data_IF_828019116266
#
_entry.id   IF_828019116266
#
_cell.length_a   1.000
_cell.length_b   1.000
_cell.length_c   1.000
_cell.angle_alpha   90.00
_cell.angle_beta   90.00
_cell.angle_gamma   90.00
#
_symmetry.space_group_name_H-M   'P 1'
#
loop_
_entity.id
_entity.type
_entity.pdbx_description
1 polymer ?
#
# COMPACT_ATOMS: atom_id res chain seq x y z
N UNK A 1 -21.99 14.23 -25.57
CA UNK A 1 -21.42 13.21 -25.56
C UNK A 1 -21.74 13.23 -23.92
N UNK A 2 -22.30 11.65 -23.72
CA UNK A 2 -23.56 11.67 -22.21
C UNK A 2 -21.89 11.54 -21.41
N UNK A 3 -22.37 12.34 -20.28
CA UNK A 3 -21.36 12.35 -19.04
C UNK A 3 -21.16 11.27 -18.89
N UNK A 4 -22.29 9.57 -19.07
CA UNK A 4 -21.88 8.90 -18.60
C UNK A 4 -21.21 7.78 -19.07
N UNK A 5 -21.12 7.72 -20.21
CA UNK A 5 -20.39 6.99 -21.21
C UNK A 5 -18.92 7.51 -21.15
N UNK A 6 -18.61 8.38 -21.10
CA UNK A 6 -17.45 8.85 -20.86
C UNK A 6 -16.45 8.78 -19.28
N UNK A 7 -17.73 8.43 -18.11
CA UNK A 7 -17.20 8.45 -16.93
C UNK A 7 -16.70 6.69 -16.93
N UNK A 8 -17.89 6.00 -17.97
CA UNK A 8 -17.80 4.36 -18.00
C UNK A 8 -16.24 4.36 -18.24
N UNK A 9 -15.95 4.51 -19.28
CA UNK A 9 -14.83 4.25 -20.05
C UNK A 9 -13.58 4.50 -19.33
N UNK A 10 -13.38 5.95 -18.39
CA UNK A 10 -12.71 6.00 -17.85
C UNK A 10 -12.41 4.87 -16.42
N UNK A 11 -13.88 4.09 -16.08
CA UNK A 11 -13.54 3.45 -15.14
C UNK A 11 -12.76 1.95 -15.28
N UNK A 12 -13.35 1.66 -16.62
CA UNK A 12 -12.71 0.34 -17.82
C UNK A 12 -11.33 0.79 -17.74
N UNK A 13 -10.87 1.80 -17.95
CA UNK A 13 -9.30 2.01 -18.45
C UNK A 13 -8.34 2.03 -17.09
N UNK A 14 -9.16 2.41 -15.79
CA UNK A 14 -8.33 2.46 -14.99
C UNK A 14 -8.57 1.41 -13.38
N UNK A 15 -9.42 0.82 -13.90
CA UNK A 15 -9.49 -0.71 -12.82
C UNK A 15 -9.25 -1.49 -13.26
N UNK A 16 -8.41 -2.55 -12.80
CA UNK A 16 -7.89 -3.52 -13.47
C UNK A 16 -9.25 -4.55 -14.09
N UNK A 17 -9.15 -5.10 -14.79
CA UNK A 17 -9.78 -6.72 -15.15
C UNK A 17 -9.22 -7.59 -14.16
N UNK A 18 -9.49 -8.16 -13.63
CA UNK A 18 -8.11 -9.56 -12.60
C UNK A 18 -9.19 -10.50 -12.99
N UNK A 19 -8.49 -11.93 -13.59
CA UNK A 19 -9.60 -12.67 -13.60
C UNK A 19 -9.28 -13.30 -11.68
N UNK A 20 -10.69 -13.82 -11.65
CA UNK A 20 -11.18 -14.21 -10.43
C UNK A 20 -11.31 -16.02 -9.74
N UNK A 21 -10.99 -15.88 -8.86
CA UNK A 21 -11.05 -17.07 -7.93
C UNK A 21 -12.66 -18.17 -7.55
N UNK A 22 -12.45 -17.15 -6.39
CA UNK A 22 -14.42 -17.34 -5.78
C UNK A 22 -14.74 -15.56 -5.35
N UNK A 23 -14.06 -14.83 -5.15
CA UNK A 23 -15.30 -13.60 -4.46
C UNK A 23 -14.56 -12.76 -5.45
N UNK A 24 -15.30 -11.31 -5.07
CA UNK A 24 -14.93 -10.15 -6.30
C UNK A 24 -13.54 -9.87 -5.84
N UNK A 25 -12.78 -9.83 -5.21
CA UNK A 25 -11.51 -9.37 -4.68
C UNK A 25 -10.47 -10.68 -4.81
N UNK A 26 -11.06 -12.08 -5.06
CA UNK A 26 -9.46 -12.87 -5.19
C UNK A 26 -9.20 -12.71 -6.61
N UNK A 27 -7.79 -12.99 -6.31
CA UNK A 27 -7.01 -13.41 -7.41
C UNK A 27 -6.26 -14.63 -7.91
N UNK A 28 -6.67 -14.55 -9.00
CA UNK A 28 -6.71 -16.09 -9.74
C UNK A 28 -5.13 -16.83 -10.17
N UNK A 29 -4.80 -17.25 -9.76
CA UNK A 29 -3.37 -17.97 -10.09
C UNK A 29 -3.15 -17.61 -11.54
N UNK A 30 -3.99 -17.54 -12.25
CA UNK A 30 -3.53 -17.16 -13.60
C UNK A 30 -3.20 -15.38 -13.88
N UNK A 31 -3.70 -14.57 -13.00
CA UNK A 31 -3.81 -13.72 -12.94
C UNK A 31 -1.98 -12.44 -13.44
N UNK A 32 -2.38 -11.39 -14.26
CA UNK A 32 -0.71 -11.05 -14.30
C UNK A 32 -0.81 -9.53 -14.48
N UNK A 33 0.50 -9.10 -13.78
CA UNK A 33 0.73 -7.59 -14.27
C UNK A 33 1.83 -7.52 -15.34
N UNK A 34 1.18 -6.82 -16.40
CA UNK A 34 2.31 -6.52 -17.50
C UNK A 34 2.19 -4.62 -17.14
N UNK A 35 3.47 -4.13 -16.59
CA UNK A 35 3.06 -2.78 -16.68
C UNK A 35 3.13 -2.22 -18.01
N UNK A 36 3.88 -2.58 -19.42
CA UNK A 36 3.53 -2.01 -20.27
C UNK A 36 2.23 -2.31 -21.09
N UNK A 37 1.38 -3.37 -20.51
CA UNK A 37 0.47 -3.31 -21.12
C UNK A 37 -0.76 -2.89 -19.94
N UNK A 38 -0.32 -2.28 -18.79
CA UNK A 38 -1.23 -1.68 -18.27
C UNK A 38 -1.29 -0.35 -18.38
N UNK A 39 0.02 0.39 -18.39
CA UNK A 39 0.25 1.75 -18.65
C UNK A 39 0.97 2.43 -19.87
N UNK A 40 1.09 1.01 -20.35
CA UNK A 40 2.28 1.56 -21.69
C UNK A 40 3.46 2.09 -21.45
N UNK A 41 4.17 1.22 -20.92
CA UNK A 41 5.67 1.67 -19.80
C UNK A 41 6.22 0.72 -19.12
N UNK A 42 7.23 0.37 -19.23
CA UNK A 42 8.25 0.13 -17.65
C UNK A 42 8.51 1.34 -17.11
N UNK A 43 8.56 1.27 -15.52
CA UNK A 43 8.81 2.46 -15.11
C UNK A 43 9.04 2.23 -13.77
N UNK A 44 9.34 2.97 -12.47
CA UNK A 44 9.36 3.27 -11.37
C UNK A 44 7.83 2.41 -10.63
N UNK A 45 7.89 1.20 -10.14
CA UNK A 45 6.70 0.90 -9.44
C UNK A 45 6.10 0.65 -8.55
N UNK A 46 4.98 1.73 -8.06
CA UNK A 46 4.89 1.88 -6.55
C UNK A 46 3.32 1.15 -6.44
N UNK A 47 3.49 0.67 -5.26
CA UNK A 47 1.77 -0.67 -5.06
C UNK A 47 1.33 0.13 -3.59
N UNK A 48 0.40 0.87 -3.55
CA UNK A 48 -0.36 0.89 -2.33
C UNK A 48 -1.17 0.12 -1.72
N UNK A 49 -1.12 -0.88 -0.84
CA UNK A 49 -2.06 -1.96 0.07
C UNK A 49 -3.34 -1.40 1.28
N UNK A 50 -3.86 -1.45 0.72
CA UNK A 50 -5.38 -1.04 1.26
C UNK A 50 -5.44 0.49 0.87
N UNK A 51 -5.38 0.94 -0.21
CA UNK A 51 -5.41 2.23 -0.60
C UNK A 51 -6.77 3.50 -0.11
N UNK A 52 -7.86 3.04 0.41
CA UNK A 52 -9.13 3.37 1.14
C UNK A 52 -9.30 4.23 -0.12
N UNK A 53 -10.08 5.46 0.56
CA UNK A 53 -9.86 6.25 -0.62
C UNK A 53 -9.28 7.39 -1.66
N UNK A 54 -8.20 6.80 -1.63
CA UNK A 54 -6.29 7.35 -2.61
C UNK A 54 -6.23 8.20 -2.63
N UNK A 55 -5.97 9.44 -0.90
CA UNK A 55 -5.39 10.16 -0.58
C UNK A 55 -3.96 10.17 -0.89
N UNK A 56 -3.21 9.24 -0.46
CA UNK A 56 -1.99 9.30 -0.74
C UNK A 56 -1.56 9.11 -1.93
N UNK A 57 -1.98 7.72 -2.25
CA UNK A 57 -1.49 7.58 -3.88
C UNK A 57 -2.08 8.71 -4.73
N UNK A 58 -2.92 8.59 -4.89
CA UNK A 58 -3.29 10.08 -5.85
C UNK A 58 -2.55 11.48 -5.96
N UNK A 59 -2.10 11.34 -4.63
CA UNK A 59 -0.94 12.71 -4.08
C UNK A 59 -0.11 12.79 -4.85
N UNK A 60 0.84 11.44 -4.42
CA UNK A 60 2.26 11.38 -4.96
C UNK A 60 2.33 11.28 -6.59
N UNK A 61 1.17 10.43 -7.01
CA UNK A 61 1.51 10.04 -8.28
C UNK A 61 0.67 11.48 -9.26
N UNK A 62 0.65 12.60 -8.82
CA UNK A 62 0.37 13.62 -9.32
C UNK A 62 1.69 14.45 -9.32
N UNK A 63 2.64 14.12 -8.50
CA UNK A 63 3.61 14.93 -7.58
C UNK A 63 4.97 14.04 -8.87
N UNK A 64 4.81 12.92 -9.20
CA UNK A 64 5.85 11.79 -10.37
C UNK A 64 4.95 11.18 -11.35
N UNK A 65 4.37 11.96 -12.12
CA UNK A 65 3.79 11.12 -12.93
C UNK A 65 4.75 10.28 -14.16
N UNK A 66 6.37 10.70 -14.17
CA UNK A 66 6.77 9.22 -14.47
C UNK A 66 6.82 7.74 -13.81
N UNK A 67 6.21 8.09 -12.58
CA UNK A 67 6.08 6.28 -12.42
C UNK A 67 4.43 5.85 -12.69
N UNK A 68 4.67 4.62 -12.27
CA UNK A 68 3.53 3.60 -12.41
C UNK A 68 3.09 3.49 -10.49
N UNK A 69 1.82 4.04 -10.75
CA UNK A 69 1.51 3.66 -9.38
C UNK A 69 0.12 2.64 -9.34
N UNK A 70 0.38 1.52 -8.50
CA UNK A 70 -1.12 0.63 -8.56
C UNK A 70 -1.34 0.71 -6.63
N UNK A 71 -2.55 1.45 -6.82
CA UNK A 71 -3.68 1.10 -5.74
C UNK A 71 -4.70 -0.60 -5.44
N UNK A 72 -4.07 -0.83 -4.30
CA UNK A 72 -5.36 -1.87 -4.13
C UNK A 72 -6.02 -1.88 -2.86
N UNK A 73 -7.38 -2.25 -3.14
CA UNK A 73 -8.17 -2.01 -2.35
C UNK A 73 -9.27 -2.97 -2.23
N UNK A 74 -10.00 -3.12 -1.30
CA UNK A 74 -11.29 -4.28 -1.26
C UNK A 74 -12.39 -3.72 -1.26
N UNK A 75 -12.75 -2.36 -0.55
CA UNK A 75 -13.97 -1.67 -0.15
C UNK A 75 -14.15 -0.74 -1.39
N UNK A 76 -15.51 -1.40 -2.14
CA UNK A 76 -15.76 -0.22 -3.23
C UNK A 76 -15.95 0.93 -2.73
N UNK A 77 -16.77 1.78 -2.28
CA UNK A 77 -16.94 2.43 -2.10
C UNK A 77 -15.51 3.62 -1.68
N UNK A 78 -14.67 2.92 -1.34
CA UNK A 78 -13.31 3.18 -1.38
C UNK A 78 -12.91 3.99 -2.72
N UNK A 79 -12.63 3.23 -3.39
CA UNK A 79 -12.89 2.63 -4.85
C UNK A 79 -13.28 3.79 -5.69
N UNK A 80 -14.47 3.70 -5.15
CA UNK A 80 -14.97 5.09 -6.23
C UNK A 80 -14.81 6.61 -5.21
N UNK A 81 -14.09 6.81 -4.31
CA UNK A 81 -13.75 8.16 -4.03
C UNK A 81 -12.30 7.83 -4.67
N UNK A 82 -11.73 6.86 -4.42
CA UNK A 82 -9.93 6.93 -5.31
C UNK A 82 -10.13 7.91 -7.07
N UNK A 83 -11.17 7.04 -7.44
CA UNK A 83 -11.38 7.34 -8.92
C UNK A 83 -11.66 8.81 -9.35
N UNK A 84 -12.48 9.19 -8.28
CA UNK A 84 -13.54 10.35 -8.74
C UNK A 84 -12.19 11.73 -8.37
N UNK A 85 -11.23 11.24 -6.97
CA UNK A 85 -9.67 12.14 -7.11
C UNK A 85 -8.81 11.68 -7.89
N UNK A 86 -8.61 10.80 -8.69
CA UNK A 86 -8.20 10.42 -9.65
C UNK A 86 -8.38 11.43 -11.22
N UNK A 87 -10.13 11.82 -11.31
CA UNK A 87 -10.27 12.57 -12.02
C UNK A 87 -10.28 14.03 -11.75
N UNK A 88 -10.24 14.31 -11.15
CA UNK A 88 -10.58 15.54 -10.43
C UNK A 88 -8.82 16.24 -10.73
N UNK A 89 -8.26 15.56 -10.06
CA UNK A 89 -6.31 15.66 -10.48
C UNK A 89 -6.11 15.43 -11.28
N UNK A 90 -6.60 15.00 -12.83
CA UNK A 90 -5.73 14.10 -13.80
C UNK A 90 -5.11 13.29 -14.05
N UNK A 91 -4.53 12.41 -13.10
CA UNK A 91 -3.72 11.58 -12.51
C UNK A 91 -3.99 10.31 -14.13
N UNK A 92 -3.15 10.21 -14.85
CA UNK A 92 -3.32 8.97 -15.63
C UNK A 92 -2.42 7.33 -15.16
N UNK A 93 -1.46 8.05 -14.34
CA UNK A 93 -0.35 6.90 -14.39
C UNK A 93 -0.52 6.18 -12.63
N UNK A 94 -2.09 5.76 -12.33
CA UNK A 94 -2.74 5.38 -11.54
C UNK A 94 -3.12 3.70 -12.16
N UNK A 95 -3.44 2.62 -11.51
CA UNK A 95 -4.53 1.50 -11.53
C UNK A 95 -4.60 1.09 -10.23
N UNK A 96 -5.74 0.62 -10.08
CA UNK A 96 -6.88 0.66 -8.99
C UNK A 96 -6.92 -1.16 -9.21
N UNK A 97 -6.81 -2.36 -8.73
CA UNK A 97 -7.15 -3.47 -7.98
C UNK A 97 -7.87 -3.42 -7.06
N UNK A 98 -9.17 -3.95 -7.56
CA UNK A 98 -10.10 -4.40 -6.40
C UNK A 98 -9.72 -5.92 -6.19
N UNK A 99 -8.68 -5.95 -4.96
CA UNK A 99 -8.14 -6.94 -4.58
C UNK A 99 -7.81 -7.56 -3.28
N UNK A 100 -8.18 -8.64 -2.96
CA UNK A 100 -7.50 -9.32 -1.57
C UNK A 100 -5.52 -9.40 -1.81
N UNK A 101 -4.98 -8.37 -0.85
CA UNK A 101 -4.12 -7.84 -0.85
C UNK A 101 -2.44 -9.57 -0.70
N UNK A 102 -2.74 -10.38 0.20
CA UNK A 102 -2.05 -11.76 -0.10
C UNK A 102 -2.03 -12.03 -1.27
N UNK A 103 -3.48 -12.50 -2.10
CA UNK A 103 -3.48 -12.78 -3.14
C UNK A 103 -2.67 -12.35 -4.34
N UNK A 104 -2.97 -11.44 -4.22
CA UNK A 104 -2.48 -10.43 -5.54
C UNK A 104 -0.79 -10.13 -5.45
N UNK A 105 -0.26 -10.44 -4.25
CA UNK A 105 1.24 -9.91 -3.84
C UNK A 105 1.54 -11.78 -4.55
N UNK A 106 0.57 -13.03 -4.46
CA UNK A 106 1.24 -14.15 -4.69
C UNK A 106 1.04 -14.41 -6.18
N UNK A 107 -0.33 -13.83 -6.97
CA UNK A 107 -0.33 -14.47 -7.70
C UNK A 107 -0.84 -13.85 -9.53
N UNK A 108 -0.43 -12.35 -9.14
CA UNK A 108 -0.62 -11.87 -9.72
C UNK A 108 0.92 -10.30 -10.13
N UNK A 109 1.68 -10.27 -8.94
CA UNK A 109 2.98 -9.57 -8.78
C UNK A 109 4.02 -10.59 -9.32
N UNK A 110 4.90 -10.22 -10.05
CA UNK A 110 6.28 -10.96 -10.40
C UNK A 110 7.31 -10.81 -9.41
N UNK A 111 8.17 -11.28 -9.24
CA UNK A 111 9.50 -11.56 -7.91
C UNK A 111 10.14 -10.09 -8.75
N UNK A 112 10.81 -9.00 -7.48
CA UNK A 112 11.19 -7.92 -8.10
C UNK A 112 10.80 -7.31 -8.91
N UNK A 113 9.02 -6.89 -9.05
CA UNK A 113 8.88 -6.24 -9.86
C UNK A 113 8.71 -4.88 -9.81
N UNK A 114 8.13 -4.72 -7.89
CA UNK A 114 8.26 -3.27 -7.11
C UNK A 114 8.99 -2.54 -6.46
N UNK A 115 9.36 -1.75 -6.80
CA UNK A 115 10.46 -0.55 -6.15
C UNK A 115 9.91 -0.16 -4.88
N UNK A 116 8.45 -0.07 -4.86
CA UNK A 116 8.16 0.78 -3.56
C UNK A 116 6.63 -0.20 -3.02
N UNK A 117 6.87 -0.44 -1.96
CA UNK A 117 5.45 -0.50 -1.17
C UNK A 117 4.86 0.20 -0.11
N UNK A 118 3.52 0.55 -0.08
CA UNK A 118 2.84 1.40 1.28
C UNK A 118 2.30 0.46 1.92
N UNK A 119 2.20 0.52 3.09
CA UNK A 119 0.78 -0.07 3.88
C UNK A 119 0.51 1.36 4.93
N UNK A 120 -0.46 1.88 4.68
CA UNK A 120 -0.63 3.42 5.63
C UNK A 120 -2.14 2.76 6.33
N UNK A 121 -2.03 2.72 7.68
CA UNK A 121 -2.97 2.90 8.66
C UNK A 121 -3.81 1.81 8.00
N UNK A 122 -3.20 0.50 8.41
CA UNK A 122 -4.27 -0.97 8.59
C UNK A 122 -4.95 -0.98 9.51
N UNK A 123 -5.91 -1.96 9.25
CA UNK A 123 -6.92 -2.25 10.53
C UNK A 123 -6.22 -2.86 11.97
N UNK A 124 -6.25 -1.85 13.01
CA UNK A 124 -5.26 -2.87 13.64
C UNK A 124 -5.61 -3.56 14.73
N UNK A 125 -7.42 -4.12 14.34
CA UNK A 125 -7.64 -5.02 14.96
C UNK A 125 -7.63 -5.00 16.81
N UNK A 126 -8.22 -4.38 17.31
CA UNK A 126 -7.61 -4.16 18.89
C UNK A 126 -7.69 -4.45 19.48
N UNK A 127 -9.05 -6.36 19.25
CA UNK A 127 -9.08 -7.14 20.36
C UNK A 127 -7.68 -8.23 20.32
N UNK A 128 -7.50 -9.14 21.00
CA UNK A 128 -6.36 -10.03 20.92
C UNK A 128 -6.93 -11.41 20.14
N UNK A 129 -8.05 -11.21 20.14
CA UNK A 129 -8.53 -12.54 19.57
C UNK A 129 -8.91 -12.13 18.05
N UNK A 130 -8.29 -11.13 17.35
CA UNK A 130 -8.36 -10.40 16.22
C UNK A 130 -7.01 -10.44 15.71
N UNK A 131 -6.25 -10.31 15.99
CA UNK A 131 -4.64 -9.84 15.90
C UNK A 131 -4.25 -11.16 14.81
N UNK A 132 -4.67 -12.15 14.38
CA UNK A 132 -4.56 -12.96 13.31
C UNK A 132 -5.40 -12.29 12.14
N UNK A 133 -6.37 -11.13 12.28
CA UNK A 133 -6.55 -10.65 11.06
C UNK A 133 -5.62 -9.22 10.48
N UNK A 134 -4.86 -9.03 11.08
CA UNK A 134 -3.50 -8.41 11.08
C UNK A 134 -3.07 -8.12 9.82
N UNK A 135 -3.10 -7.54 9.12
CA UNK A 135 -2.37 -7.72 7.84
C UNK A 135 -1.32 -7.95 7.27
N UNK A 136 -0.26 -7.04 8.62
CA UNK A 136 1.00 -7.12 8.51
C UNK A 136 2.10 -8.17 9.79
N UNK A 137 2.39 -9.47 9.11
CA UNK A 137 2.32 -10.83 9.44
C UNK A 137 3.49 -11.46 9.24
N UNK A 138 4.60 -12.33 9.30
CA UNK A 138 5.61 -12.95 9.31
C UNK A 138 5.21 -13.80 7.45
N UNK A 139 4.09 -14.03 7.51
CA UNK A 139 3.44 -14.70 6.18
C UNK A 139 3.72 -13.95 4.90
N UNK A 140 2.97 -12.27 5.31
CA UNK A 140 3.03 -11.30 4.95
C UNK A 140 4.20 -10.99 4.49
N UNK A 141 5.10 -10.39 5.18
CA UNK A 141 6.37 -9.72 4.82
C UNK A 141 7.55 -10.93 4.19
N UNK A 142 6.86 -12.18 4.01
CA UNK A 142 8.00 -13.00 3.11
C UNK A 142 7.58 -12.62 1.51
N UNK A 143 6.01 -12.40 1.45
CA UNK A 143 5.49 -11.77 0.25
C UNK A 143 5.92 -10.79 -0.55
N UNK A 144 5.64 -9.86 0.52
CA UNK A 144 6.32 -8.32 0.46
C UNK A 144 7.93 -8.56 -0.19
N UNK A 145 8.69 -9.66 0.11
CA UNK A 145 9.95 -9.73 0.42
C UNK A 145 10.26 -10.24 -1.23
N UNK A 146 9.36 -11.07 -1.63
CA UNK A 146 9.81 -11.82 -2.94
C UNK A 146 9.25 -10.53 -3.91
N UNK A 147 7.95 -9.86 -3.90
CA UNK A 147 7.68 -9.06 -5.22
C UNK A 147 8.93 -7.37 -5.06
N UNK A 148 9.00 -7.14 -3.61
CA UNK A 148 10.51 -5.96 -3.68
C UNK A 148 11.59 -6.37 -4.69
N UNK A 149 11.89 -5.16 -5.50
CA UNK A 149 13.38 -5.49 -5.69
C UNK A 149 14.51 -5.38 -4.67
N UNK A 150 15.84 -6.35 -4.73
CA UNK A 150 16.85 -5.76 -3.90
C UNK A 150 16.86 -4.21 -4.18
N UNK A 151 17.01 -3.69 -3.05
CA UNK A 151 17.04 -2.08 -2.48
C UNK A 151 15.36 -1.74 -2.44
N UNK A 152 14.23 -2.09 -2.68
CA UNK A 152 13.11 -1.94 -2.64
C UNK A 152 12.79 -1.12 -1.42
N UNK A 153 11.75 -0.52 -1.00
CA UNK A 153 11.01 -0.10 0.47
C UNK A 153 10.43 0.04 0.56
N UNK A 154 10.35 -0.29 1.66
CA UNK A 154 8.55 -1.03 2.51
C UNK A 154 8.21 0.33 3.45
N UNK A 155 7.02 1.30 3.06
CA UNK A 155 6.51 2.21 4.36
C UNK A 155 5.64 1.63 4.67
N UNK A 156 5.79 1.92 6.11
CA UNK A 156 4.40 1.63 6.82
C UNK A 156 4.08 2.51 7.47
N UNK A 157 2.91 3.22 8.14
CA UNK A 157 2.58 4.20 9.32
C UNK A 157 1.02 3.18 10.25
N UNK A 158 1.40 3.61 11.39
CA UNK A 158 -0.06 3.42 11.69
C UNK A 158 -0.36 4.01 13.15
N UNK A 159 -1.61 4.00 13.90
CA UNK A 159 -1.61 5.21 14.80
C UNK A 159 -1.59 4.41 15.94
N UNK A 160 -1.69 3.25 15.73
CA UNK A 160 -2.18 2.21 16.99
C UNK A 160 -0.86 1.70 17.35
N UNK A 161 -0.44 2.25 18.43
CA UNK A 161 1.16 2.05 19.19
C UNK A 161 1.71 0.44 19.25
N UNK A 162 0.46 -0.37 19.83
CA UNK A 162 0.74 -1.74 19.66
C UNK A 162 1.19 -2.53 18.44
N UNK A 163 0.45 -2.14 17.70
CA UNK A 163 0.63 -2.67 16.33
C UNK A 163 1.79 -1.84 15.78
N UNK A 164 2.06 -0.70 15.87
CA UNK A 164 3.19 -0.36 15.52
C UNK A 164 4.90 -1.35 15.62
N UNK A 165 5.05 -1.81 17.26
CA UNK A 165 5.47 -2.39 17.91
C UNK A 165 5.63 -4.12 16.99
N UNK A 166 4.21 -4.42 16.68
CA UNK A 166 4.49 -5.70 16.33
C UNK A 166 4.43 -5.60 14.84
N UNK A 167 4.16 -4.22 13.82
CA UNK A 167 5.02 -4.26 12.66
C UNK A 167 6.51 -4.11 12.88
N UNK A 168 7.02 -3.74 13.72
CA UNK A 168 8.28 -3.60 13.74
C UNK A 168 8.99 -4.54 13.90
N UNK A 169 8.60 -5.82 14.79
CA UNK A 169 9.15 -6.97 15.60
C UNK A 169 9.10 -7.65 14.12
N UNK A 170 8.37 -7.80 13.48
CA UNK A 170 7.61 -8.75 12.27
C UNK A 170 9.09 -8.72 11.35
N UNK A 171 9.46 -7.07 11.10
CA UNK A 171 10.16 -6.55 9.89
C UNK A 171 12.25 -6.77 10.21
N UNK A 172 12.30 -6.80 12.04
CA UNK A 172 13.19 -6.90 12.37
C UNK A 172 13.70 -7.87 12.59
N UNK A 173 12.65 -9.40 12.90
CA UNK A 173 13.59 -10.55 12.40
C UNK A 173 13.20 -11.09 11.50
N UNK A 174 13.04 -10.18 9.93
CA UNK A 174 12.96 -11.01 8.70
C UNK A 174 14.37 -10.53 7.99
N UNK A 175 14.50 -11.98 7.82
CA UNK A 175 16.12 -11.70 6.95
C UNK A 175 16.76 -11.34 5.96
N UNK A 176 15.66 -10.54 5.09
CA UNK A 176 15.64 -9.46 3.95
C UNK A 176 15.25 -8.48 4.25
N UNK A 177 14.92 -8.09 4.64
CA UNK A 177 14.38 -6.73 5.47
C UNK A 177 15.69 -5.95 6.12
N UNK A 178 15.60 -4.49 6.25
CA UNK A 178 16.90 -4.10 6.82
C UNK A 178 16.25 -2.39 7.20
N UNK A 179 15.82 -2.39 8.40
CA UNK A 179 15.43 -0.73 8.69
C UNK A 179 16.30 0.25 8.41
N UNK A 180 15.68 1.11 7.44
CA UNK A 180 15.94 2.21 7.20
C UNK A 180 17.06 3.51 8.54
N UNK A 181 15.77 3.45 8.94
CA UNK A 181 16.26 4.12 10.57
C UNK A 181 16.73 3.59 11.72
N UNK A 182 17.84 2.77 11.53
CA UNK A 182 17.97 1.93 13.21
C UNK A 182 18.56 3.30 13.99
N UNK A 183 17.54 2.90 15.38
CA UNK A 183 17.74 3.26 16.65
C UNK A 183 17.42 4.53 16.86
N UNK A 184 16.93 5.32 15.64
CA UNK A 184 15.79 6.72 15.22
C UNK A 184 14.73 6.43 16.91
N UNK A 185 14.78 7.68 17.13
CA UNK A 185 13.77 7.75 18.36
C UNK A 185 14.13 6.65 19.43
N UNK A 186 14.82 5.90 19.66
CA UNK A 186 15.36 5.48 20.62
C UNK A 186 15.09 6.42 21.93
N UNK A 187 14.47 5.49 23.21
CA UNK A 187 14.00 6.22 24.26
C UNK A 187 14.48 5.18 25.50
N UNK A 188 14.41 5.26 27.18
CA UNK A 188 15.07 4.54 27.89
C UNK A 188 13.32 3.00 28.02
N UNK A 189 12.33 3.19 27.41
CA UNK A 189 11.52 2.76 27.55
C UNK A 189 11.44 2.14 26.50
N UNK A 190 11.68 2.48 25.05
CA UNK A 190 11.80 2.11 24.17
C UNK A 190 13.41 2.52 23.39
N UNK A 191 14.34 1.12 23.70
CA UNK A 191 15.64 1.50 23.41
C UNK A 191 16.15 0.72 22.10
N UNK A 192 15.34 0.06 21.50
CA UNK A 192 15.56 -0.83 20.40
C UNK A 192 15.38 1.44 18.96
N UNK A 193 14.30 1.76 19.58
CA UNK A 193 14.17 2.66 18.28
C UNK A 193 13.53 2.36 16.73
N UNK A 194 14.12 2.56 16.06
CA UNK A 194 13.97 2.30 14.47
C UNK A 194 12.57 2.80 14.11
N UNK A 195 12.21 4.11 14.49
CA UNK A 195 11.36 5.03 13.78
C UNK A 195 11.37 5.76 12.78
N UNK A 196 10.78 5.82 12.03
CA UNK A 196 11.20 6.74 10.70
C UNK A 196 10.51 8.31 10.63
N UNK A 197 11.21 9.26 10.65
CA UNK A 197 10.32 10.20 11.15
C UNK A 197 8.83 9.99 9.55
N UNK A 198 8.22 11.08 9.94
CA UNK A 198 6.55 10.86 9.34
C UNK A 198 7.28 11.48 7.53
N UNK A 199 7.21 10.37 6.54
CA UNK A 199 7.25 10.50 5.17
C UNK A 199 6.48 11.89 4.34
N UNK A 200 7.56 12.82 3.79
CA UNK A 200 6.91 13.71 3.21
C UNK A 200 6.03 13.77 1.94
N UNK A 201 6.40 12.59 1.38
CA UNK A 201 5.34 11.76 0.19
C UNK A 201 3.90 11.82 0.62
N UNK A 202 3.71 11.54 1.77
CA UNK A 202 1.81 10.94 2.01
C UNK A 202 1.76 12.68 3.02
N UNK A 203 0.81 13.07 1.83
CA UNK A 203 -0.10 13.95 2.30
C UNK A 203 -0.92 13.35 3.67
N UNK A 204 -1.31 14.59 4.26
CA UNK A 204 -2.28 14.30 5.38
C UNK A 204 -3.51 13.89 4.95
N UNK A 205 -3.42 12.24 5.44
CA UNK A 205 -5.03 11.77 5.09
C UNK A 205 -5.92 11.91 5.69
N UNK A 206 -7.16 11.22 5.65
CA UNK A 206 -8.41 11.67 6.88
C UNK A 206 -8.70 10.52 7.43
N UNK A 207 -7.97 9.49 7.68
CA UNK A 207 -7.42 8.91 8.68
C UNK A 207 -6.17 9.30 9.48
N UNK A 208 -5.47 9.62 8.87
CA UNK A 208 -4.33 10.49 9.78
C UNK A 208 -5.00 11.48 10.75
N UNK A 209 -5.33 12.33 9.93
CA UNK A 209 -6.39 13.78 10.62
C UNK A 209 -7.36 12.91 11.62
N UNK A 210 -7.58 11.78 11.42
CA UNK A 210 -9.38 11.41 12.47
C UNK A 210 -7.92 11.12 13.79
N UNK A 211 -6.89 10.32 13.27
CA UNK A 211 -5.78 10.31 14.74
C UNK A 211 -5.50 10.98 15.36
N UNK A 212 -4.91 12.06 14.73
CA UNK A 212 -4.34 12.72 15.49
C UNK A 212 -5.64 13.95 16.60
N UNK A 213 -6.68 13.92 15.55
CA UNK A 213 -8.35 14.62 15.84
C UNK A 213 -8.34 13.94 17.72
N UNK A 214 -8.22 12.30 17.43
CA UNK A 214 -8.10 11.35 18.87
C UNK A 214 -7.50 11.48 19.34
N UNK A 215 -5.96 12.61 19.22
CA UNK A 215 -5.23 12.40 20.23
C UNK A 215 -3.84 11.28 20.02
N UNK A 216 -4.15 10.37 19.04
CA UNK A 216 -3.32 9.08 18.61
C UNK A 216 -1.79 9.85 17.85
N UNK A 217 -0.88 9.10 18.23
CA UNK A 217 0.34 9.58 17.11
C UNK A 217 0.80 8.71 15.62
N UNK A 218 0.96 9.13 14.67
CA UNK A 218 1.12 8.30 13.70
C UNK A 218 2.73 7.92 13.88
N UNK A 219 2.73 6.09 14.04
CA UNK A 219 4.23 5.46 14.09
C UNK A 219 4.60 5.59 12.25
N UNK A 220 5.99 5.67 12.20
CA UNK A 220 6.51 5.57 10.68
C UNK A 220 7.00 3.59 10.71
N UNK A 221 7.26 3.50 9.96
CA UNK A 221 8.57 2.59 9.96
C UNK A 221 9.06 2.53 8.25
N UNK A 222 10.28 2.25 7.96
CA UNK A 222 10.41 2.33 6.52
C UNK A 222 11.85 0.95 6.56
N UNK A 223 11.40 0.43 5.92
CA UNK A 223 11.97 -0.92 5.79
C UNK A 223 12.93 -1.28 4.08
N UNK A 224 13.86 -1.73 4.04
CA UNK A 224 14.93 -1.46 2.60
C UNK A 224 15.08 -3.58 2.52
N UNK A 225 14.48 -3.68 1.49
CA UNK A 225 14.96 -5.03 1.20
C UNK A 225 16.59 -5.37 0.35
N UNK A 226 17.17 -6.00 1.26
CA UNK A 226 18.37 -6.53 1.18
C UNK A 226 18.94 -7.31 -0.16
#
# INVERSE_FOLDING_TARGET
LDRSSAASDVYKRQVLDIPRLRTDTSVAPEATFDPVKIYGREAYQVVEIGSGLGEAIVHRAAEMPEANFLAVEVYTPGIADLLLKMGNAGVENVRVAQANAPELLDNMLEENSVDELWVFFPDPWHKSRHHKRRLVSPAFADKVARVLKPGGIWRLATDWEEYALVMREVLEAHPDFENVNPGAGATEEDPLGGWAPRWEGRTLTSFERKAQEAGRRAHDLTYRRK
#
